data_IF_238993802097
#
_entry.id   IF_238993802097
#
_cell.length_a   1.000
_cell.length_b   1.000
_cell.length_c   1.000
_cell.angle_alpha   90.00
_cell.angle_beta   90.00
_cell.angle_gamma   90.00
#
_symmetry.space_group_name_H-M   'P 1'
#
loop_
_entity.id
_entity.type
_entity.pdbx_description
1 polymer ?
#
# COMPACT_ATOMS: atom_id res chain seq x y z
N UNK A 1 15.14 13.20 -10.05
CA UNK A 1 14.59 12.35 -8.68
C UNK A 1 14.53 10.79 -9.06
N UNK A 2 14.41 9.99 -7.94
CA UNK A 2 14.77 8.89 -7.86
C UNK A 2 12.87 8.15 -8.26
N UNK A 3 12.99 7.56 -9.19
CA UNK A 3 11.60 6.86 -9.70
C UNK A 3 11.40 6.03 -8.36
N UNK A 4 10.48 7.10 -7.08
CA UNK A 4 10.84 6.35 -5.69
C UNK A 4 9.04 6.40 -5.41
N UNK A 5 9.04 6.15 -4.12
CA UNK A 5 7.16 5.78 -3.78
C UNK A 5 6.78 7.62 -3.75
N UNK A 6 7.78 8.46 -3.49
CA UNK A 6 7.09 9.96 -3.94
C UNK A 6 7.06 10.56 -5.25
N UNK A 7 7.88 10.33 -5.90
CA UNK A 7 7.61 10.28 -7.27
C UNK A 7 6.44 9.76 -8.19
N UNK A 8 6.24 8.42 -7.72
CA UNK A 8 4.93 8.10 -7.95
C UNK A 8 3.46 8.46 -7.32
N UNK A 9 3.86 8.81 -6.63
CA UNK A 9 2.32 9.76 -6.03
C UNK A 9 1.85 11.02 -5.81
N UNK A 10 3.26 11.47 -6.32
CA UNK A 10 3.48 13.44 -7.05
C UNK A 10 2.19 13.48 -7.60
N UNK A 11 2.24 12.75 -9.03
CA UNK A 11 1.79 12.83 -10.16
C UNK A 11 0.25 11.45 -10.03
N UNK A 12 -1.02 12.11 -9.06
CA UNK A 12 -2.22 11.80 -8.93
C UNK A 12 -2.60 11.64 -10.05
N UNK A 13 -3.30 10.40 -11.03
CA UNK A 13 -4.30 10.60 -12.10
C UNK A 13 -5.65 10.99 -11.09
N UNK A 14 -6.07 11.56 -12.02
CA UNK A 14 -7.77 11.85 -12.50
C UNK A 14 -8.80 10.67 -11.42
N UNK A 15 -8.09 9.67 -12.28
CA UNK A 15 -8.91 8.51 -12.34
C UNK A 15 -8.46 7.73 -10.61
N UNK A 16 -7.54 8.13 -9.74
CA UNK A 16 -7.14 7.42 -8.62
C UNK A 16 -6.10 6.33 -9.15
N UNK A 17 -6.20 5.48 -8.28
CA UNK A 17 -5.08 4.11 -8.34
C UNK A 17 -5.67 3.04 -8.05
N UNK A 18 -5.61 1.79 -9.18
CA UNK A 18 -5.77 0.46 -8.70
C UNK A 18 -4.92 -0.18 -7.79
N UNK A 19 -5.50 -0.45 -6.76
CA UNK A 19 -4.27 -1.48 -6.00
C UNK A 19 -4.58 -3.01 -6.02
N UNK A 20 -4.16 -4.10 -6.13
CA UNK A 20 -3.69 -5.12 -6.12
C UNK A 20 -2.45 -5.71 -4.89
N UNK A 21 -3.17 -6.70 -3.94
CA UNK A 21 -2.83 -6.70 -2.83
C UNK A 21 -2.45 -8.03 -2.47
N UNK A 22 -1.50 -8.50 -1.63
CA UNK A 22 -1.53 -9.97 -0.99
C UNK A 22 -0.97 -9.50 0.45
N UNK A 23 -1.47 -10.14 1.35
CA UNK A 23 -1.29 -9.83 3.15
C UNK A 23 -0.96 -11.49 3.29
N UNK A 24 0.18 -11.77 4.11
CA UNK A 24 0.20 -13.02 5.00
C UNK A 24 0.32 -12.84 6.27
N UNK A 25 -0.26 -13.44 6.97
CA UNK A 25 -0.13 -13.69 8.57
C UNK A 25 0.22 -15.00 8.77
N UNK A 26 1.53 -15.17 9.36
CA UNK A 26 2.56 -16.63 9.20
C UNK A 26 2.48 -16.71 7.77
N UNK A 27 1.72 -18.10 7.79
CA UNK A 27 1.43 -19.45 6.51
C UNK A 27 0.07 -18.75 5.77
N UNK A 28 -0.59 -17.86 6.29
CA UNK A 28 -1.93 -17.50 6.12
C UNK A 28 -1.98 -16.42 5.22
N UNK A 29 -1.81 -16.74 3.57
CA UNK A 29 -1.99 -15.65 2.38
C UNK A 29 -3.17 -15.12 2.38
N UNK A 30 -3.53 -13.89 1.89
CA UNK A 30 -4.70 -13.65 1.15
C UNK A 30 -4.51 -12.75 0.29
N UNK A 31 -5.74 -12.51 -1.09
CA UNK A 31 -5.41 -11.26 -1.77
C UNK A 31 -6.74 -10.58 -1.66
N UNK A 32 -6.28 -9.32 -2.19
CA UNK A 32 -7.18 -8.02 -2.09
C UNK A 32 -6.83 -7.40 -3.13
N UNK A 33 -8.00 -6.45 -3.88
CA UNK A 33 -8.33 -5.18 -4.67
C UNK A 33 -8.82 -4.30 -4.15
N UNK A 34 -8.45 -3.11 -4.10
CA UNK A 34 -8.66 -1.92 -3.90
C UNK A 34 -8.57 -0.46 -4.69
N UNK A 35 -9.12 0.33 -4.40
CA UNK A 35 -9.06 1.71 -5.39
C UNK A 35 -8.46 2.94 -4.74
N UNK A 36 -7.11 3.54 -4.75
CA UNK A 36 -7.66 4.77 -3.71
C UNK A 36 -7.80 6.04 -4.38
N UNK A 37 -9.06 6.96 -3.61
CA UNK A 37 -9.33 7.86 -4.01
C UNK A 37 -8.47 9.13 -4.23
N UNK A 38 -8.32 9.88 -5.56
CA UNK A 38 -7.04 11.19 -5.91
C UNK A 38 -7.44 12.00 -4.51
N UNK A 39 -8.93 12.60 -4.03
CA UNK A 39 -8.98 13.58 -3.00
C UNK A 39 -8.01 13.09 -1.44
N UNK A 40 -7.74 11.35 -1.19
CA UNK A 40 -7.28 10.94 -0.26
C UNK A 40 -6.55 10.22 -0.50
N UNK A 41 -5.08 9.74 -0.94
CA UNK A 41 -4.47 8.87 -0.64
C UNK A 41 -3.92 8.38 -0.10
N UNK A 42 -3.74 8.82 1.15
CA UNK A 42 -3.41 8.32 2.56
C UNK A 42 -4.41 7.35 3.22
N UNK A 43 -5.82 7.35 2.72
CA UNK A 43 -6.48 6.04 3.17
C UNK A 43 -7.19 5.34 2.30
N UNK A 44 -6.89 4.09 2.43
CA UNK A 44 -8.13 3.49 1.21
C UNK A 44 -8.26 1.97 2.07
N UNK A 45 -9.58 1.04 1.30
CA UNK A 45 -10.16 -0.11 1.66
C UNK A 45 -9.33 -1.15 0.34
N UNK A 46 -8.88 -2.44 1.06
CA UNK A 46 -8.85 -3.39 -0.12
C UNK A 46 -10.15 -4.40 0.73
N UNK A 47 -10.61 -5.00 -0.53
CA UNK A 47 -11.97 -5.73 -0.68
C UNK A 47 -10.84 -6.94 -0.93
N UNK A 48 -12.10 -8.24 -0.05
CA UNK A 48 -11.64 -9.67 -0.46
C UNK A 48 -12.20 -9.91 -1.84
N UNK A 49 -12.15 -10.83 -2.41
CA UNK A 49 -12.70 -11.67 -3.63
C UNK A 49 -13.88 -11.91 -3.54
N UNK A 50 -14.82 -12.03 -1.98
CA UNK A 50 -16.03 -12.13 -1.81
C UNK A 50 -16.58 -10.54 -1.94
N UNK A 51 -16.13 -9.26 -2.44
CA UNK A 51 -16.67 -8.04 -2.21
C UNK A 51 -16.67 -7.39 -1.35
N UNK A 52 -16.41 -8.17 0.44
CA UNK A 52 -16.35 -7.60 1.08
C UNK A 52 -14.85 -6.69 1.65
N UNK A 53 -14.81 -5.51 2.44
CA UNK A 53 -14.16 -4.47 2.79
C UNK A 53 -13.67 -5.72 4.22
N UNK A 54 -12.59 -5.98 3.64
CA UNK A 54 -11.79 -6.89 4.74
C UNK A 54 -10.58 -6.31 5.53
N UNK A 55 -9.66 -5.48 4.84
CA UNK A 55 -8.93 -3.91 5.20
C UNK A 55 -9.12 -2.57 5.22
N UNK A 56 -8.78 -2.15 6.11
CA UNK A 56 -8.75 -0.22 6.20
C UNK A 56 -7.05 -0.30 6.28
N UNK A 57 -6.29 0.54 5.18
CA UNK A 57 -5.19 1.10 5.18
C UNK A 57 -5.16 2.36 5.72
N UNK A 58 -4.12 3.14 6.41
CA UNK A 58 -4.03 4.50 6.44
C UNK A 58 -2.65 4.84 6.65
N UNK A 59 -1.97 5.54 5.58
CA UNK A 59 -0.83 6.29 4.94
C UNK A 59 -0.38 7.61 6.29
N UNK A 60 0.72 7.48 6.80
CA UNK A 60 1.04 8.43 7.19
C UNK A 60 2.44 8.57 7.37
N UNK A 61 3.07 10.34 7.09
CA UNK A 61 4.49 10.75 6.38
C UNK A 61 5.26 10.27 8.22
N UNK A 62 6.14 9.40 8.33
CA UNK A 62 7.22 9.71 9.26
C UNK A 62 8.80 11.17 9.64
N UNK A 63 8.92 10.95 8.29
CA UNK A 63 10.02 11.37 8.05
C UNK A 63 9.54 12.58 6.88
N UNK A 64 10.28 14.16 6.59
CA UNK A 64 10.44 14.33 5.72
C UNK A 64 11.47 14.66 4.58
N UNK A 65 12.70 14.46 5.57
CA UNK A 65 14.23 14.47 5.32
C UNK A 65 14.73 13.18 4.70
N UNK A 66 13.96 12.37 5.57
CA UNK A 66 14.30 10.69 4.76
C UNK A 66 12.89 10.19 4.42
N UNK A 67 12.38 10.13 3.52
CA UNK A 67 10.95 9.94 3.11
C UNK A 67 10.02 8.46 3.42
N UNK A 68 9.51 8.14 4.46
CA UNK A 68 9.54 7.31 5.01
C UNK A 68 7.58 7.30 5.44
N UNK A 69 7.02 6.33 5.26
CA UNK A 69 5.42 6.03 5.27
C UNK A 69 5.59 4.89 6.38
N UNK A 70 4.28 5.39 7.24
CA UNK A 70 3.77 4.15 8.30
C UNK A 70 2.76 3.70 7.44
N UNK A 71 2.26 2.34 7.17
CA UNK A 71 1.15 1.82 6.47
C UNK A 71 0.23 1.04 7.53
N UNK A 72 -0.34 1.48 8.40
CA UNK A 72 -1.22 0.71 9.37
C UNK A 72 -2.52 0.06 8.38
N UNK A 73 -2.38 -1.15 9.05
CA UNK A 73 -3.74 -2.24 8.47
C UNK A 73 -4.33 -2.36 9.85
N UNK A 74 -5.65 -2.19 9.49
CA UNK A 74 -6.97 -2.81 10.43
C UNK A 74 -7.27 -4.21 10.30
N UNK A 75 -6.47 -5.36 11.22
CA UNK A 75 -6.82 -6.20 10.63
C UNK A 75 -7.43 -7.10 12.02
N UNK A 76 -8.87 -7.38 12.05
CA UNK A 76 -9.41 -7.92 13.01
C UNK A 76 -9.54 -7.36 14.38
N UNK A 77 -9.44 -6.16 14.26
CA UNK A 77 -9.50 -5.00 15.50
C UNK A 77 -7.89 -4.95 16.17
N UNK A 78 -7.11 -5.40 15.69
CA UNK A 78 -5.59 -4.69 15.81
C UNK A 78 -4.80 -4.19 14.25
N UNK A 79 -4.48 -3.10 15.24
CA UNK A 79 -3.37 -2.34 14.12
C UNK A 79 -2.37 -2.96 13.87
N UNK A 80 -1.81 -3.26 13.06
CA UNK A 80 -0.32 -3.83 11.88
C UNK A 80 0.55 -2.62 11.34
N UNK A 81 1.47 -1.96 11.92
CA UNK A 81 2.27 -1.41 11.05
C UNK A 81 3.04 -2.06 10.18
N UNK A 82 3.52 -1.38 9.01
CA UNK A 82 4.16 -1.30 8.35
C UNK A 82 5.61 0.15 8.03
N UNK A 83 6.61 -0.07 7.90
CA UNK A 83 7.44 0.63 7.85
C UNK A 83 8.00 0.79 6.42
N UNK A 84 7.27 1.62 5.08
CA UNK A 84 7.47 2.26 4.15
C UNK A 84 8.62 2.81 3.83
N UNK A 85 10.01 2.06 3.56
CA UNK A 85 11.37 3.19 2.78
C UNK A 85 11.24 2.83 1.56
N UNK A 86 11.99 3.99 0.77
CA UNK A 86 12.24 3.77 -0.45
C UNK A 86 12.70 2.38 -1.37
N UNK A 87 13.80 1.61 0.05
CA UNK A 87 13.91 0.06 0.04
C UNK A 87 13.05 -0.52 -0.47
N UNK A 88 11.91 -0.49 0.69
CA UNK A 88 10.66 -1.06 0.37
C UNK A 88 9.77 -1.18 -1.07
N UNK A 89 9.89 -0.12 -2.22
CA UNK A 89 9.46 0.32 -2.99
C UNK A 89 10.11 0.33 -4.21
N UNK A 90 9.63 -0.55 -5.06
CA UNK A 90 10.68 -0.42 -6.85
C UNK A 90 8.83 -0.28 -7.58
N UNK A 91 9.15 0.88 -8.88
CA UNK A 91 8.68 0.36 -10.24
C UNK A 91 8.87 -0.90 -10.59
N UNK A 92 8.02 -1.26 -11.10
CA UNK A 92 7.99 -2.86 -11.83
C UNK A 92 8.44 -2.18 -13.22
N UNK A 93 9.11 -3.13 -14.46
CA UNK A 93 8.82 -2.81 -15.84
C UNK A 93 7.37 -2.53 -16.40
N UNK A 94 6.16 -2.64 -16.00
CA UNK A 94 4.86 -2.09 -16.56
C UNK A 94 4.86 -0.86 -15.38
N UNK A 95 5.22 0.04 -14.97
CA UNK A 95 5.37 0.92 -14.61
C UNK A 95 4.25 1.25 -13.21
N UNK A 96 4.04 -0.03 -12.54
CA UNK A 96 3.71 -0.60 -11.72
C UNK A 96 3.53 0.07 -10.31
N UNK A 97 3.93 0.77 -9.35
CA UNK A 97 4.80 0.96 -8.00
C UNK A 97 4.54 -0.54 -6.94
N UNK A 98 5.08 -1.27 -6.56
CA UNK A 98 5.63 -2.27 -5.81
C UNK A 98 5.80 -1.91 -4.73
N UNK A 99 4.93 -2.08 -3.36
CA UNK A 99 5.84 -2.30 -2.42
C UNK A 99 5.22 -3.27 -1.24
N UNK A 100 6.84 -3.78 -0.71
CA UNK A 100 7.16 -5.02 -0.17
C UNK A 100 7.44 -4.61 1.47
N UNK A 101 6.35 -4.89 2.24
CA UNK A 101 6.45 -4.38 3.51
C UNK A 101 6.60 -5.93 4.37
N UNK A 102 7.19 -5.67 5.19
CA UNK A 102 7.65 -7.03 6.12
C UNK A 102 7.39 -6.80 7.99
N UNK A 103 7.19 -7.39 8.57
CA UNK A 103 7.32 -7.18 10.15
C UNK A 103 6.77 -7.95 10.88
N UNK A 104 8.11 -9.01 11.53
CA UNK A 104 7.59 -10.41 12.38
C UNK A 104 6.92 -11.70 11.55
N UNK A 105 5.58 -11.46 11.92
CA UNK A 105 4.94 -12.13 11.78
C UNK A 105 3.73 -12.12 9.76
N UNK A 106 3.99 -11.12 9.70
CA UNK A 106 3.32 -10.40 8.33
C UNK A 106 4.05 -9.98 7.32
N UNK A 107 3.35 -10.22 6.39
CA UNK A 107 3.93 -9.72 5.22
C UNK A 107 2.77 -9.22 4.67
N UNK A 108 3.50 -7.65 3.31
CA UNK A 108 2.27 -6.89 2.93
C UNK A 108 3.12 -6.93 1.73
N UNK A 109 2.77 -7.06 0.69
CA UNK A 109 2.80 -6.31 -1.14
C UNK A 109 1.35 -5.75 -1.46
N UNK A 110 2.06 -4.80 -1.73
CA UNK A 110 1.18 -3.81 -2.57
C UNK A 110 1.12 -3.39 -4.12
N UNK A 111 0.83 -3.67 -4.88
CA UNK A 111 1.08 -3.17 -6.71
C UNK A 111 0.01 -2.22 -7.00
N UNK A 112 0.34 -0.93 -7.06
CA UNK A 112 -0.40 0.45 -7.32
C UNK A 112 -0.65 0.79 -8.98
N UNK A 113 -1.56 0.83 -9.63
CA UNK A 113 -1.46 1.23 -10.87
C UNK A 113 -2.40 2.66 -10.92
N UNK A 114 -1.37 3.62 -11.75
CA UNK A 114 -2.13 4.89 -11.95
C UNK A 114 -3.58 4.43 -12.86
N UNK A 115 -4.84 4.95 -12.69
CA UNK A 115 -6.26 4.89 -13.74
C UNK A 115 -6.16 6.06 -14.35
#
# INVERSE_FOLDING_TARGET
MSDDFWGFLIDIPSGGYIIESSYCAGDECSSYTGNIDPSDIWKFNLVSPDGKVAKKFEASIISYLEPRICLSVDSSGKKIDFDISPKNCNITKNGLLCINGNNQDHKLKLLIKKY
#
